data_IF_403650366285
#
_entry.id   IF_403650366285
#
_cell.length_a   1.000
_cell.length_b   1.000
_cell.length_c   1.000
_cell.angle_alpha   90.00
_cell.angle_beta   90.00
_cell.angle_gamma   90.00
#
_symmetry.space_group_name_H-M   'P 1'
#
loop_
_entity.id
_entity.type
_entity.pdbx_description
1 polymer ?
#
# COMPACT_ATOMS: atom_id res chain seq x y z
N UNK A 1 58.23 20.35 -41.30
CA UNK A 1 58.55 20.02 -40.08
C UNK A 1 57.34 21.13 -39.43
N UNK A 2 55.87 20.21 -39.22
CA UNK A 2 54.87 20.98 -38.55
C UNK A 2 54.78 21.13 -37.54
N UNK A 3 54.80 21.96 -37.06
CA UNK A 3 54.84 22.09 -35.30
C UNK A 3 53.49 22.30 -34.86
N UNK A 4 53.23 21.10 -33.97
CA UNK A 4 51.88 21.23 -33.98
C UNK A 4 51.10 22.33 -33.07
N UNK A 5 50.68 23.01 -33.13
CA UNK A 5 50.17 24.35 -32.68
C UNK A 5 49.52 24.13 -31.43
N UNK A 6 50.31 24.80 -29.98
CA UNK A 6 49.84 24.63 -28.68
C UNK A 6 48.27 24.76 -28.53
N UNK A 7 47.61 23.44 -27.76
CA UNK A 7 46.30 23.77 -27.47
C UNK A 7 45.83 24.78 -26.99
N UNK A 8 45.01 25.61 -27.45
CA UNK A 8 44.39 26.73 -26.82
C UNK A 8 43.56 26.55 -25.41
N UNK A 9 44.71 26.12 -24.55
CA UNK A 9 43.62 25.69 -23.07
C UNK A 9 42.94 26.71 -22.16
N UNK A 10 41.91 26.50 -22.63
CA UNK A 10 40.78 27.77 -21.57
C UNK A 10 41.27 27.73 -20.42
N UNK A 11 41.88 28.46 -19.81
CA UNK A 11 42.24 28.99 -17.97
C UNK A 11 41.29 28.72 -17.21
N UNK A 12 40.02 29.51 -18.03
CA UNK A 12 39.02 29.59 -17.12
C UNK A 12 38.11 28.08 -17.38
N UNK A 13 38.50 27.63 -18.08
CA UNK A 13 37.81 25.89 -18.02
C UNK A 13 38.56 25.36 -16.74
N UNK A 14 39.33 25.39 -16.65
CA UNK A 14 40.53 24.76 -15.74
C UNK A 14 40.19 24.92 -13.92
N UNK A 15 39.54 26.80 -14.34
CA UNK A 15 39.42 27.14 -13.26
C UNK A 15 38.43 26.57 -12.29
N UNK A 16 37.22 26.21 -13.48
CA UNK A 16 35.67 25.72 -13.11
C UNK A 16 35.76 24.24 -12.86
N UNK A 17 37.13 24.04 -12.97
CA UNK A 17 36.98 22.37 -13.39
C UNK A 17 36.65 21.42 -11.94
N UNK A 18 36.47 22.04 -10.90
CA UNK A 18 36.14 21.50 -9.62
C UNK A 18 34.32 21.87 -9.63
N UNK A 19 34.08 22.72 -9.80
CA UNK A 19 32.53 23.61 -9.80
C UNK A 19 31.34 22.66 -10.72
N UNK A 20 32.35 22.30 -11.95
CA UNK A 20 31.85 21.60 -13.03
C UNK A 20 31.56 19.85 -12.77
N UNK A 21 32.43 19.45 -12.06
CA UNK A 21 32.94 17.99 -11.52
C UNK A 21 31.68 17.99 -10.24
N UNK A 22 31.63 18.93 -9.55
CA UNK A 22 30.14 18.94 -8.78
C UNK A 22 29.12 18.99 -8.95
N UNK A 23 28.93 20.02 -10.11
CA UNK A 23 27.29 20.37 -10.65
C UNK A 23 27.29 19.07 -11.82
N UNK A 24 28.15 18.05 -12.24
CA UNK A 24 27.71 17.07 -12.72
C UNK A 24 27.31 15.98 -11.69
N UNK A 25 28.25 15.97 -10.85
CA UNK A 25 27.86 14.43 -9.61
C UNK A 25 26.64 14.80 -9.18
N UNK A 26 26.26 16.47 -8.96
CA UNK A 26 25.10 16.37 -8.10
C UNK A 26 24.10 15.95 -9.35
N UNK A 27 23.90 17.14 -10.03
CA UNK A 27 23.05 16.53 -11.48
C UNK A 27 22.68 14.92 -11.91
N UNK A 28 23.41 14.31 -11.78
CA UNK A 28 23.52 12.60 -12.08
C UNK A 28 22.83 12.28 -10.64
N UNK A 29 23.48 12.37 -9.98
CA UNK A 29 22.91 11.98 -8.63
C UNK A 29 21.81 12.27 -7.90
N UNK A 30 21.47 13.14 -7.98
CA UNK A 30 19.86 13.90 -8.05
C UNK A 30 19.02 13.26 -9.23
N UNK A 31 19.01 13.23 -10.51
CA UNK A 31 18.50 12.34 -11.50
C UNK A 31 17.73 10.95 -10.97
N UNK A 32 19.40 9.92 -10.72
CA UNK A 32 19.54 9.19 -9.93
C UNK A 32 18.65 8.74 -8.96
N UNK A 33 18.39 9.74 -8.05
CA UNK A 33 17.76 9.37 -6.83
C UNK A 33 16.55 9.55 -7.23
N UNK A 34 15.97 10.83 -7.53
CA UNK A 34 14.82 11.23 -7.93
C UNK A 34 14.13 9.53 -8.51
N UNK A 35 14.52 9.11 -9.75
CA UNK A 35 13.98 8.19 -10.33
C UNK A 35 14.12 6.76 -9.71
N UNK A 36 15.11 6.87 -8.61
CA UNK A 36 14.88 5.70 -7.94
C UNK A 36 14.07 5.45 -6.82
N UNK A 37 14.03 6.93 -6.45
CA UNK A 37 13.01 6.70 -5.14
C UNK A 37 11.82 7.07 -5.40
N UNK A 38 11.33 7.26 -6.57
CA UNK A 38 9.90 7.07 -7.37
C UNK A 38 9.66 6.03 -7.59
N UNK A 39 10.48 4.77 -7.96
CA UNK A 39 10.52 3.28 -8.41
C UNK A 39 9.87 2.46 -6.73
N UNK A 40 11.28 2.76 -5.72
CA UNK A 40 11.52 2.28 -4.26
C UNK A 40 9.72 2.54 -3.84
N UNK A 41 9.60 3.85 -4.15
CA UNK A 41 8.21 4.09 -3.19
C UNK A 41 6.82 3.80 -3.88
N UNK A 42 7.17 3.44 -5.46
CA UNK A 42 5.78 2.67 -5.41
C UNK A 42 5.75 1.45 -5.57
N UNK A 43 6.84 0.51 -5.17
CA UNK A 43 7.03 -0.68 -4.93
C UNK A 43 6.69 -0.93 -3.56
N UNK A 44 7.28 -0.26 -2.69
CA UNK A 44 7.01 -0.53 -1.36
C UNK A 44 5.17 0.09 -0.98
N UNK A 45 4.85 1.37 -1.61
CA UNK A 45 3.59 1.34 -1.84
C UNK A 45 2.77 0.31 -2.04
N UNK A 46 2.91 -0.45 -2.91
CA UNK A 46 1.94 -1.50 -3.07
C UNK A 46 1.80 -3.03 -2.56
N UNK A 47 3.46 -2.81 -1.57
CA UNK A 47 3.32 -4.23 -0.89
C UNK A 47 2.95 -3.80 0.53
N UNK A 48 2.75 -2.43 1.02
CA UNK A 48 2.54 -1.98 2.20
C UNK A 48 0.81 -1.80 1.82
N UNK A 49 0.43 -1.55 0.70
CA UNK A 49 -1.19 -1.35 -0.04
C UNK A 49 -1.80 -2.54 0.48
N UNK A 50 -0.88 -3.71 -0.28
CA UNK A 50 -1.24 -5.42 -0.46
C UNK A 50 -1.54 -5.90 1.34
N UNK A 51 -0.33 -5.55 2.37
CA UNK A 51 -0.62 -6.01 4.19
C UNK A 51 -1.96 -5.21 4.40
N UNK A 52 -1.94 -3.98 4.31
CA UNK A 52 -3.32 -3.51 4.86
C UNK A 52 -4.72 -3.70 3.96
N UNK A 53 -4.57 -4.13 2.60
CA UNK A 53 -5.88 -5.15 2.02
C UNK A 53 -6.24 -6.19 2.59
N UNK A 54 -5.03 -7.02 3.24
CA UNK A 54 -5.18 -8.27 3.27
C UNK A 54 -5.83 -8.52 4.86
N UNK A 55 -5.42 -7.55 5.57
CA UNK A 55 -6.04 -7.48 7.02
C UNK A 55 -7.43 -6.64 6.96
N UNK A 56 -7.91 -5.57 5.68
CA UNK A 56 -9.23 -5.39 5.52
C UNK A 56 -9.84 -6.34 4.88
N UNK A 57 -9.43 -6.77 4.08
CA UNK A 57 -10.52 -8.20 3.39
C UNK A 57 -10.74 -9.24 4.50
N UNK A 58 -9.87 -9.86 5.19
CA UNK A 58 -10.30 -10.91 6.11
C UNK A 58 -11.38 -10.29 7.36
N UNK A 59 -11.07 -8.98 7.04
CA UNK A 59 -12.30 -8.56 8.73
C UNK A 59 -13.62 -8.87 7.87
N UNK A 60 -13.95 -8.20 6.39
CA UNK A 60 -15.07 -8.04 5.48
C UNK A 60 -15.37 -9.45 5.36
N UNK A 61 -14.32 -10.33 4.84
CA UNK A 61 -14.97 -11.62 4.98
C UNK A 61 -15.50 -12.41 6.01
N UNK A 62 -14.68 -12.31 7.01
CA UNK A 62 -15.13 -12.74 8.34
C UNK A 62 -16.96 -12.04 8.81
N UNK A 63 -17.06 -10.52 8.38
CA UNK A 63 -17.96 -10.23 9.21
C UNK A 63 -19.38 -10.76 7.74
N UNK A 64 -18.62 -11.01 6.87
CA UNK A 64 -19.85 -11.45 5.59
C UNK A 64 -20.52 -12.90 6.09
N UNK A 65 -19.17 -13.81 6.53
CA UNK A 65 -19.36 -15.18 6.51
C UNK A 65 -20.44 -15.29 8.11
N UNK A 66 -20.30 -14.45 9.22
CA UNK A 66 -20.52 -14.49 10.12
C UNK A 66 -22.85 -14.06 9.87
N UNK A 67 -22.60 -12.92 9.30
CA UNK A 67 -23.57 -12.43 9.22
C UNK A 67 -24.21 -13.40 8.56
N UNK A 68 -24.26 -14.29 7.46
CA UNK A 68 -24.73 -15.33 6.48
C UNK A 68 -25.25 -16.70 7.30
N UNK A 69 -24.27 -17.25 7.87
CA UNK A 69 -24.63 -18.55 9.29
C UNK A 69 -25.42 -17.90 10.33
N UNK A 70 -25.39 -16.47 11.00
CA UNK A 70 -26.33 -16.18 11.67
C UNK A 70 -28.28 -15.58 10.96
N UNK A 71 -27.75 -15.15 9.76
CA UNK A 71 -28.85 -15.30 8.68
C UNK A 71 -29.67 -16.90 8.34
N UNK A 72 -28.92 -17.36 8.09
CA UNK A 72 -29.02 -19.05 7.93
C UNK A 72 -29.61 -19.91 8.94
N UNK A 73 -29.44 -19.40 10.38
CA UNK A 73 -29.78 -20.05 11.39
C UNK A 73 -31.46 -19.98 11.72
N UNK A 74 -31.97 -19.13 11.03
CA UNK A 74 -33.73 -18.71 10.92
C UNK A 74 -34.36 -17.64 10.45
N UNK A 75 -35.49 -17.30 10.38
CA UNK A 75 -36.58 -16.75 9.64
C UNK A 75 -35.74 -15.02 10.81
N UNK A 76 -35.79 -14.08 9.99
CA UNK A 76 -35.34 -12.76 10.86
C UNK A 76 -36.55 -12.64 11.86
N UNK A 77 -37.69 -13.08 12.10
CA UNK A 77 -38.72 -12.96 13.14
C UNK A 77 -38.52 -13.60 14.26
N UNK A 78 -37.53 -14.71 13.85
CA UNK A 78 -37.17 -15.81 15.45
C UNK A 78 -35.93 -15.14 15.65
N UNK A 79 -35.10 -14.02 15.30
CA UNK A 79 -33.75 -14.32 15.77
C UNK A 79 -33.66 -13.49 16.83
N UNK A 80 -32.97 -14.44 17.68
CA UNK A 80 -32.55 -13.86 19.73
C UNK A 80 -32.43 -12.33 19.41
N UNK A 81 -32.55 -11.94 20.17
CA UNK A 81 -31.97 -10.09 20.69
C UNK A 81 -30.42 -10.25 20.80
N UNK A 82 -29.82 -11.28 21.12
CA UNK A 82 -28.52 -12.01 20.68
C UNK A 82 -28.13 -11.62 19.58
N UNK A 83 -28.91 -12.27 18.50
CA UNK A 83 -28.77 -12.31 17.02
C UNK A 83 -28.79 -11.34 16.51
N UNK A 84 -29.62 -10.70 16.90
CA UNK A 84 -29.81 -9.20 16.24
C UNK A 84 -28.49 -8.12 16.64
N UNK A 85 -27.98 -8.08 18.05
CA UNK A 85 -26.94 -7.37 18.00
C UNK A 85 -25.34 -8.25 17.78
N UNK A 86 -25.51 -9.30 17.35
CA UNK A 86 -24.66 -9.30 16.12
C UNK A 86 -24.49 -9.11 14.83
N UNK A 87 -25.43 -9.02 14.25
CA UNK A 87 -25.89 -7.94 12.76
C UNK A 87 -25.56 -7.26 12.88
N UNK A 88 -25.78 -6.06 14.19
CA UNK A 88 -25.49 -4.58 13.87
C UNK A 88 -24.28 -4.92 14.12
N UNK A 89 -23.46 -5.54 14.80
CA UNK A 89 -22.03 -5.36 14.92
C UNK A 89 -21.59 -5.14 13.89
N UNK A 90 -22.19 -6.69 13.10
CA UNK A 90 -20.61 -7.12 12.25
C UNK A 90 -21.40 -6.26 10.53
N UNK A 91 -22.71 -5.26 10.57
CA UNK A 91 -23.28 -4.26 9.69
C UNK A 91 -22.47 -2.99 9.64
N UNK A 92 -22.01 -2.78 11.03
CA UNK A 92 -20.88 -1.45 11.49
C UNK A 92 -19.76 -1.85 10.75
N UNK A 93 -19.14 -3.04 11.37
CA UNK A 93 -17.84 -3.64 10.55
C UNK A 93 -17.58 -3.87 9.28
N UNK A 94 -18.63 -4.12 8.50
CA UNK A 94 -19.07 -3.72 7.34
C UNK A 94 -19.21 -2.41 6.46
N UNK A 95 -19.53 -1.65 6.93
CA UNK A 95 -19.34 -0.23 6.37
C UNK A 95 -18.36 0.29 6.47
N UNK A 96 -17.62 0.07 7.55
CA UNK A 96 -15.73 0.31 7.75
C UNK A 96 -15.35 -0.23 7.16
N UNK A 97 -15.34 -0.89 6.14
CA UNK A 97 -14.48 -1.92 5.23
C UNK A 97 -14.43 -1.56 4.00
N UNK A 98 -15.78 -1.23 3.62
CA UNK A 98 -16.00 -0.80 2.42
C UNK A 98 -15.84 0.71 2.20
N UNK A 99 -15.69 1.54 3.35
CA UNK A 99 -15.21 2.91 2.98
C UNK A 99 -13.66 3.04 3.27
N UNK A 100 -13.52 1.88 2.92
CA UNK A 100 -11.27 1.46 3.31
C UNK A 100 -11.03 1.73 1.37
N UNK A 101 -9.89 3.01 1.32
CA UNK A 101 -9.77 3.79 -0.12
C UNK A 101 -9.59 2.06 -1.43
N UNK A 102 -10.13 2.36 -1.99
CA UNK A 102 -9.25 1.22 -2.93
C UNK A 102 -8.39 2.14 -4.05
N UNK A 103 -8.38 3.20 -4.49
CA UNK A 103 -7.92 4.10 -5.42
C UNK A 103 -6.77 4.91 -4.12
N UNK A 104 -5.44 5.08 -4.67
CA UNK A 104 -5.04 6.20 -4.54
C UNK A 104 -4.99 7.43 -4.92
N UNK A 105 -5.17 8.29 -3.70
CA UNK A 105 -5.67 10.02 -4.11
C UNK A 105 -3.85 10.23 -4.77
N UNK A 106 -3.95 10.81 -6.02
CA UNK A 106 -2.95 11.13 -6.75
C UNK A 106 -2.02 12.18 -5.66
N UNK A 107 -0.81 11.90 -5.14
CA UNK A 107 0.39 13.30 -4.15
C UNK A 107 -0.15 14.82 -4.66
N UNK A 108 -0.71 15.11 -5.85
CA UNK A 108 -0.85 16.62 -5.69
C UNK A 108 -2.00 17.32 -5.11
N UNK A 109 -2.69 16.02 -4.80
CA UNK A 109 -3.88 16.74 -4.20
C UNK A 109 -3.78 16.72 -3.08
N UNK A 110 -2.28 16.81 -2.70
CA UNK A 110 -1.69 16.59 -0.36
C UNK A 110 -1.52 18.54 -0.37
N UNK A 111 -1.06 19.37 -1.50
CA UNK A 111 -1.65 20.42 -0.83
C UNK A 111 -2.22 21.73 -0.42
N UNK A 112 -3.69 20.83 -0.44
CA UNK A 112 -4.85 21.05 0.20
C UNK A 112 -4.54 21.14 1.60
N UNK A 113 -4.21 22.15 2.36
CA UNK A 113 -4.16 21.96 3.79
C UNK A 113 -5.76 22.91 3.60
N UNK A 114 -6.32 21.60 4.16
CA UNK A 114 -7.69 21.72 5.07
C UNK A 114 -8.01 22.70 6.36
N UNK A 115 -8.07 24.08 6.04
CA UNK A 115 -9.02 24.96 6.77
C UNK A 115 -10.11 24.12 7.06
N UNK A 116 -10.44 24.49 8.73
CA UNK A 116 -11.41 23.50 9.60
C UNK A 116 -11.89 24.86 9.65
N UNK A 117 -13.16 25.23 8.96
CA UNK A 117 -14.23 26.00 9.34
C UNK A 117 -15.13 25.29 10.34
N UNK A 118 -14.94 25.29 11.54
CA UNK A 118 -16.00 25.27 12.38
C UNK A 118 -17.41 25.94 12.16
N UNK A 119 -18.28 25.47 11.66
CA UNK A 119 -19.34 26.13 11.58
C UNK A 119 -20.59 25.20 11.18
N UNK A 120 -21.82 24.77 12.52
CA UNK A 120 -23.03 24.83 12.04
C UNK A 120 -23.62 23.30 11.73
N UNK A 121 -24.26 22.84 12.48
CA UNK A 121 -25.41 21.90 11.65
C UNK A 121 -25.68 20.28 12.05
N UNK A 122 -26.51 19.60 13.01
CA UNK A 122 -26.88 18.34 13.11
C UNK A 122 -27.92 17.76 12.20
N UNK A 123 -26.92 16.71 11.38
CA UNK A 123 -27.07 15.90 10.16
C UNK A 123 -25.89 15.39 9.33
N UNK A 124 -24.85 15.15 9.85
CA UNK A 124 -23.86 14.82 8.91
C UNK A 124 -23.75 13.92 8.48
N UNK A 125 -23.86 12.89 7.51
CA UNK A 125 -24.35 11.56 7.16
C UNK A 125 -22.64 11.04 7.51
N UNK A 126 -22.61 9.61 8.25
CA UNK A 126 -21.83 9.44 9.21
C UNK A 126 -20.64 8.89 7.78
N UNK A 127 -20.99 8.44 6.88
CA UNK A 127 -20.04 7.84 5.36
C UNK A 127 -19.17 9.01 4.86
N UNK A 128 -19.80 10.15 4.99
CA UNK A 128 -19.10 11.15 4.64
C UNK A 128 -17.83 11.42 5.54
N UNK A 129 -18.26 11.81 6.79
CA UNK A 129 -17.09 11.21 7.66
C UNK A 129 -15.96 10.54 7.72
N UNK A 130 -16.63 9.54 7.33
CA UNK A 130 -15.63 8.26 7.25
C UNK A 130 -14.25 8.25 5.88
N UNK A 131 -14.66 8.91 4.61
CA UNK A 131 -14.37 9.26 3.15
C UNK A 131 -13.37 10.22 3.51
N UNK A 132 -13.50 11.16 5.16
CA UNK A 132 -12.02 12.26 4.98
C UNK A 132 -11.54 11.95 5.99
N UNK A 133 -11.60 10.89 6.38
CA UNK A 133 -10.72 10.71 7.43
C UNK A 133 -9.47 9.60 6.61
N UNK A 134 -8.32 9.54 6.86
CA UNK A 134 -6.85 9.15 6.59
C UNK A 134 -6.93 7.54 6.69
N UNK A 135 -6.41 7.16 5.82
CA UNK A 135 -6.47 5.23 5.82
C UNK A 135 -5.68 5.12 6.61
N UNK A 136 -5.10 5.48 7.85
CA UNK A 136 -4.00 4.47 8.97
C UNK A 136 -5.47 5.12 9.94
N UNK A 137 -6.79 5.92 9.99
CA UNK A 137 -7.44 6.45 10.97
C UNK A 137 -8.14 5.26 10.94
N UNK A 138 -8.83 5.73 9.79
CA UNK A 138 -9.33 4.58 9.28
C UNK A 138 -9.20 3.12 9.81
N UNK A 139 -8.29 2.04 9.46
CA UNK A 139 -7.40 1.24 9.72
C UNK A 139 -7.65 1.20 10.84
N UNK A 140 -7.28 1.57 11.85
CA UNK A 140 -7.86 1.54 13.81
C UNK A 140 -8.95 1.53 13.79
N UNK A 141 -9.92 2.76 13.18
CA UNK A 141 -11.04 2.20 13.47
C UNK A 141 -12.19 1.21 13.19
N UNK A 142 -11.11 0.56 11.81
CA UNK A 142 -11.82 -0.76 11.53
C UNK A 142 -11.05 -2.33 12.36
N UNK A 143 -9.72 -2.00 12.70
CA UNK A 143 -9.20 -2.80 14.19
C UNK A 143 -9.74 -2.77 15.08
N UNK A 144 -10.26 -1.27 15.57
CA UNK A 144 -11.49 -1.20 17.22
C UNK A 144 -12.24 -1.91 16.68
N UNK A 145 -13.40 -1.69 15.69
CA UNK A 145 -14.46 -2.11 15.64
C UNK A 145 -14.70 -4.03 15.49
N UNK A 146 -13.71 -4.59 14.76
CA UNK A 146 -13.08 -5.93 14.45
C UNK A 146 -13.29 -6.52 16.08
N UNK A 147 -12.25 -6.16 16.80
CA UNK A 147 -12.13 -6.29 18.50
C UNK A 147 -13.65 -6.81 18.85
N UNK A 148 -14.01 -5.54 18.67
CA UNK A 148 -15.67 -5.29 19.44
C UNK A 148 -16.45 -6.38 18.95
N UNK A 149 -16.38 -6.64 17.22
CA UNK A 149 -17.25 -7.50 17.50
C UNK A 149 -16.91 -8.95 17.81
N UNK A 150 -15.43 -9.47 17.49
CA UNK A 150 -15.13 -10.28 17.62
C UNK A 150 -15.30 -11.03 19.44
N UNK A 151 -15.83 -9.99 20.22
CA UNK A 151 -16.06 -9.93 21.88
C UNK A 151 -17.87 -10.60 21.43
N UNK A 152 -18.60 -9.66 21.02
CA UNK A 152 -20.14 -10.03 20.93
C UNK A 152 -20.30 -11.47 20.32
N UNK A 153 -19.46 -11.62 19.24
CA UNK A 153 -19.45 -12.82 18.64
C UNK A 153 -19.04 -14.14 19.47
N UNK A 154 -18.12 -14.01 20.32
CA UNK A 154 -17.42 -14.83 21.57
C UNK A 154 -16.23 -15.60 20.81
N UNK A 155 -15.80 -14.66 19.75
CA UNK A 155 -14.92 -15.28 19.29
C UNK A 155 -13.04 -15.15 19.60
N UNK A 156 -12.05 -15.25 19.52
CA UNK A 156 -11.01 -14.78 19.17
C UNK A 156 -10.50 -14.40 18.48
N UNK A 157 -10.12 -12.73 18.83
CA UNK A 157 -9.57 -11.84 17.49
C UNK A 157 -7.98 -12.57 17.43
N UNK A 158 -8.17 -12.76 15.91
CA UNK A 158 -7.04 -12.77 14.89
C UNK A 158 -5.74 -11.83 15.34
N UNK A 159 -4.50 -12.13 15.56
CA UNK A 159 -3.54 -11.03 15.96
C UNK A 159 -3.47 -10.82 17.48
N UNK A 160 -4.26 -10.85 18.61
CA UNK A 160 -3.86 -11.50 19.78
C UNK A 160 -2.68 -12.92 20.26
N UNK A 161 -1.82 -12.68 19.72
CA UNK A 161 -0.59 -13.60 19.72
C UNK A 161 -1.02 -14.40 21.32
N UNK A 162 -1.47 -15.44 21.40
CA UNK A 162 -1.45 -16.04 22.51
C UNK A 162 0.26 -16.69 22.22
N UNK A 163 1.01 -16.95 23.05
CA UNK A 163 2.42 -17.30 23.39
C UNK A 163 2.00 -18.83 22.82
N UNK A 164 2.71 -18.72 21.11
CA UNK A 164 2.99 -20.17 20.71
C UNK A 164 4.20 -20.80 21.53
N UNK A 165 3.87 -21.76 21.90
CA UNK A 165 4.15 -23.18 23.07
C UNK A 165 5.70 -23.27 21.67
N UNK A 166 6.98 -23.62 22.01
CA UNK A 166 8.38 -24.03 21.14
C UNK A 166 7.87 -25.21 20.69
N UNK A 167 7.35 -25.75 19.28
CA UNK A 167 7.40 -26.75 18.47
C UNK A 167 9.06 -27.06 17.90
N UNK A 168 9.68 -27.44 18.19
CA UNK A 168 10.69 -28.43 18.12
C UNK A 168 10.34 -29.04 16.47
N UNK A 169 11.40 -29.33 15.84
CA UNK A 169 11.56 -30.09 14.43
C UNK A 169 12.30 -29.31 13.30
N UNK A 170 13.20 -30.23 13.18
CA UNK A 170 14.33 -30.26 12.08
C UNK A 170 13.93 -30.10 11.04
N UNK A 171 14.73 -29.79 9.74
CA UNK A 171 15.05 -29.97 8.35
C UNK A 171 14.87 -31.75 7.76
N UNK A 172 15.14 -31.79 6.71
CA UNK A 172 15.59 -31.02 5.53
C UNK A 172 14.96 -30.82 4.02
N UNK A 173 15.55 -29.59 2.97
CA UNK A 173 16.37 -30.08 1.83
C UNK A 173 15.43 -30.89 0.49
N UNK A 174 15.02 -29.97 -0.26
CA UNK A 174 14.26 -30.46 -1.91
C UNK A 174 14.47 -29.48 -2.77
N UNK A 175 15.71 -29.71 -3.93
CA UNK A 175 15.60 -29.12 -5.30
C UNK A 175 14.43 -29.43 -6.31
N UNK A 176 14.11 -28.66 -7.14
CA UNK A 176 13.33 -28.95 -8.41
C UNK A 176 13.80 -28.22 -9.49
N UNK A 177 14.40 -28.43 -10.55
CA UNK A 177 14.58 -27.85 -11.42
C UNK A 177 13.32 -28.46 -12.68
N UNK A 178 12.76 -27.13 -13.44
CA UNK A 178 12.28 -27.89 -14.71
C UNK A 178 11.45 -26.25 -15.40
N UNK A 179 11.28 -26.11 -16.37
CA UNK A 179 12.07 -26.28 -17.71
C UNK A 179 11.36 -25.21 -18.79
N UNK A 180 12.62 -24.83 -19.50
CA UNK A 180 11.64 -23.46 -20.63
C UNK A 180 10.73 -23.82 -21.84
N UNK A 181 10.55 -22.54 -22.38
CA UNK A 181 10.10 -22.41 -23.41
C UNK A 181 8.93 -20.67 -23.77
N UNK A 182 9.37 -19.97 -24.55
CA UNK A 182 9.75 -20.15 -25.92
C UNK A 182 8.39 -19.41 -26.63
N UNK A 183 9.25 -17.89 -26.66
CA UNK A 183 8.66 -16.92 -27.46
C UNK A 183 7.55 -16.73 -27.56
N UNK A 184 7.47 -15.46 -27.87
CA UNK A 184 6.98 -13.95 -28.39
C UNK A 184 7.21 -12.41 -28.20
N UNK A 185 7.77 -11.96 -29.38
CA UNK A 185 8.38 -11.27 -29.61
C UNK A 185 7.93 -9.70 -29.62
N UNK A 186 7.14 -9.08 -28.48
CA UNK A 186 6.61 -7.84 -28.14
C UNK A 186 7.96 -6.59 -28.36
N UNK A 187 8.42 -5.73 -29.11
CA UNK A 187 9.69 -4.64 -28.93
C UNK A 187 9.28 -3.69 -27.90
N UNK A 188 9.35 -4.04 -26.64
CA UNK A 188 9.46 -3.04 -25.64
C UNK A 188 11.08 -2.90 -25.39
N UNK A 189 11.05 -1.10 -25.26
CA UNK A 189 12.43 -1.10 -24.40
C UNK A 189 12.64 -1.30 -23.31
N UNK A 190 12.82 -2.83 -23.04
CA UNK A 190 13.28 -2.58 -21.42
C UNK A 190 14.30 -2.59 -20.97
N UNK A 191 14.82 -1.31 -19.64
CA UNK A 191 15.97 -0.78 -19.10
C UNK A 191 16.39 -2.05 -18.19
N UNK A 192 17.48 -1.97 -17.53
CA UNK A 192 17.98 -2.70 -16.91
C UNK A 192 18.39 -1.58 -15.76
N UNK A 193 17.57 -1.92 -14.96
CA UNK A 193 17.73 -1.65 -13.37
C UNK A 193 18.17 -2.35 -12.20
N UNK A 194 19.17 -2.20 -11.47
CA UNK A 194 19.34 -2.90 -10.16
C UNK A 194 19.35 -4.35 -10.35
N UNK A 195 19.85 -4.97 -11.92
CA UNK A 195 19.68 -6.27 -12.38
C UNK A 195 18.36 -6.98 -12.36
N UNK A 196 17.67 -5.79 -12.46
CA UNK A 196 15.90 -6.44 -12.84
C UNK A 196 15.68 -5.95 -14.00
N UNK A 197 15.11 -6.40 -15.55
CA UNK A 197 14.44 -5.45 -16.55
C UNK A 197 12.78 -5.23 -16.27
N UNK A 198 12.54 -3.97 -15.99
CA UNK A 198 11.71 -3.07 -16.14
C UNK A 198 11.30 -2.38 -17.42
N UNK A 199 9.49 -2.66 -17.52
CA UNK A 199 9.32 -2.09 -19.15
C UNK A 199 9.11 -0.23 -18.76
N UNK A 200 10.28 0.75 -19.15
CA UNK A 200 9.60 2.07 -18.61
C UNK A 200 8.30 2.88 -19.67
N UNK A 201 7.56 2.20 -20.32
CA UNK A 201 6.04 2.21 -20.53
C UNK A 201 5.43 2.38 -19.73
N UNK A 202 5.25 2.16 -18.27
CA UNK A 202 4.64 1.97 -17.09
C UNK A 202 4.98 3.21 -16.46
N UNK A 203 6.17 4.14 -16.69
CA UNK A 203 6.25 5.66 -16.25
C UNK A 203 5.33 6.72 -16.95
N UNK A 204 4.23 6.07 -17.67
CA UNK A 204 3.40 7.64 -18.04
C UNK A 204 2.96 8.04 -16.86
N UNK A 205 3.62 9.73 -17.36
CA UNK A 205 2.75 11.08 -16.46
C UNK A 205 1.18 11.06 -17.18
#
# INVERSE_FOLDING_TARGET
MERADAADVDFDSLNKLEEHAYREGYQQGHEHGELHGTFEGRELGRDKGFEAWEEVGFYAGLAQMWRCLIEASGPADKLSRKQLKQLQHLGALERLTAAFPMHNKPSDAADAGGETSADAEAGHDLDEDLSKLDMLALLERIRARYRLTCSVLGIRPRGSAAPAAPQSSSEPGGSSFARGGGGFQAQSKTVLVAGRMVDPTQLGY
#
